data_IF_223520686796
#
_entry.id   IF_223520686796
#
_cell.length_a   1.000
_cell.length_b   1.000
_cell.length_c   1.000
_cell.angle_alpha   90.00
_cell.angle_beta   90.00
_cell.angle_gamma   90.00
#
_symmetry.space_group_name_H-M   'P 1'
#
loop_
_entity.id
_entity.type
_entity.pdbx_description
1 polymer ?
#
# COMPACT_ATOMS: atom_id res chain seq x y z
N UNK A 1 12.14 -75.36 -4.78
CA UNK A 1 11.50 -74.87 -3.27
C UNK A 1 12.51 -73.32 -2.84
N UNK A 2 14.09 -73.92 -2.79
CA UNK A 2 14.80 -72.95 -2.33
C UNK A 2 14.92 -71.64 -3.36
N UNK A 3 15.11 -72.09 -5.10
CA UNK A 3 14.87 -70.98 -5.63
C UNK A 3 13.57 -69.83 -5.94
N UNK A 4 12.38 -70.72 -5.22
CA UNK A 4 11.11 -69.95 -4.87
C UNK A 4 11.36 -68.83 -4.25
N UNK A 5 11.87 -69.33 -3.07
CA UNK A 5 12.16 -68.34 -1.40
C UNK A 5 13.07 -67.57 -1.89
N UNK A 6 14.13 -67.68 -3.34
CA UNK A 6 15.27 -66.18 -3.10
C UNK A 6 14.66 -65.79 -4.02
N UNK A 7 13.50 -66.57 -4.92
CA UNK A 7 13.00 -65.15 -5.78
C UNK A 7 11.77 -64.30 -4.76
N UNK A 8 11.16 -64.81 -4.09
CA UNK A 8 10.11 -63.84 -3.43
C UNK A 8 11.22 -62.73 -2.60
N UNK A 9 11.92 -63.54 -1.87
CA UNK A 9 12.99 -62.98 -0.61
C UNK A 9 13.81 -61.53 -2.11
N UNK A 10 13.83 -61.58 -3.32
CA UNK A 10 14.29 -60.47 -3.91
C UNK A 10 13.40 -59.27 -4.38
N UNK A 11 11.92 -60.27 -4.53
CA UNK A 11 10.55 -59.24 -4.92
C UNK A 11 10.49 -58.33 -3.53
N UNK A 12 10.23 -58.78 -2.40
CA UNK A 12 10.44 -57.94 -1.21
C UNK A 12 11.24 -56.70 -0.71
N UNK A 13 12.33 -57.36 -1.37
CA UNK A 13 13.20 -56.41 -1.20
C UNK A 13 13.36 -55.13 -2.18
N UNK A 14 13.09 -55.51 -3.65
CA UNK A 14 12.84 -54.67 -4.65
C UNK A 14 11.58 -53.47 -4.00
N UNK A 15 10.64 -54.51 -3.43
CA UNK A 15 9.24 -53.57 -3.29
C UNK A 15 9.71 -52.32 -1.87
N UNK A 16 10.12 -53.36 -1.16
CA UNK A 16 11.02 -52.41 0.14
C UNK A 16 11.86 -50.95 -0.28
N UNK A 17 12.91 -51.06 -1.47
CA UNK A 17 13.35 -50.45 -1.88
C UNK A 17 12.48 -49.05 -2.81
N UNK A 18 11.78 -49.68 -3.63
CA UNK A 18 10.72 -48.77 -4.55
C UNK A 18 10.09 -48.10 -3.81
N UNK A 19 9.41 -48.92 -2.56
CA UNK A 19 8.74 -47.83 -1.40
C UNK A 19 9.73 -46.57 -0.47
N UNK A 20 10.79 -46.95 -0.37
CA UNK A 20 11.51 -45.92 -0.13
C UNK A 20 12.30 -44.76 -0.82
N UNK A 21 12.22 -45.17 -2.02
CA UNK A 21 12.60 -44.32 -2.87
C UNK A 21 11.17 -43.29 -3.39
N UNK A 22 10.39 -43.92 -3.42
CA UNK A 22 9.29 -43.57 -3.45
C UNK A 22 8.48 -42.19 -2.18
N UNK A 23 8.98 -42.81 -1.30
CA UNK A 23 8.74 -41.71 0.10
C UNK A 23 9.93 -40.84 0.06
N UNK A 24 11.02 -41.20 -0.03
CA UNK A 24 12.08 -39.93 -0.07
C UNK A 24 11.72 -39.32 -1.31
N UNK A 25 11.35 -39.66 -2.40
CA UNK A 25 11.02 -38.77 -3.88
C UNK A 25 9.39 -37.76 -3.02
N UNK A 26 8.43 -38.04 -2.61
CA UNK A 26 7.75 -37.11 -1.78
C UNK A 26 8.03 -36.22 -0.73
N UNK A 27 8.71 -36.79 0.39
CA UNK A 27 9.77 -35.91 1.24
C UNK A 27 10.21 -34.95 0.94
N UNK A 28 11.49 -35.08 -0.07
CA UNK A 28 12.02 -33.81 -0.78
C UNK A 28 11.16 -32.83 -1.60
N UNK A 29 9.63 -33.08 -2.17
CA UNK A 29 9.32 -32.52 -2.78
C UNK A 29 8.70 -31.88 -1.91
N UNK A 30 7.87 -31.85 -0.55
CA UNK A 30 7.42 -31.39 0.48
C UNK A 30 8.53 -30.67 1.16
N UNK A 31 9.80 -30.86 1.24
CA UNK A 31 10.92 -29.91 2.04
C UNK A 31 10.97 -28.83 1.06
N UNK A 32 10.77 -28.91 0.07
CA UNK A 32 11.23 -27.75 -1.36
C UNK A 32 9.73 -26.61 -1.70
N UNK A 33 8.74 -27.22 -0.68
CA UNK A 33 7.59 -26.09 -1.20
C UNK A 33 7.71 -24.59 -0.30
N UNK A 34 7.16 -23.26 -0.53
CA UNK A 34 7.62 -22.24 -0.02
C UNK A 34 6.16 -21.81 0.96
N UNK A 35 5.66 -23.20 1.25
CA UNK A 35 4.33 -23.37 2.72
C UNK A 35 4.79 -23.91 3.65
N UNK A 36 4.61 -23.89 4.45
CA UNK A 36 4.77 -24.78 5.93
C UNK A 36 3.57 -25.90 5.82
N UNK A 37 4.65 -26.86 5.97
CA UNK A 37 3.90 -28.10 5.76
C UNK A 37 3.53 -29.18 7.12
N UNK A 38 2.75 -29.51 7.75
CA UNK A 38 2.95 -30.33 8.81
C UNK A 38 1.40 -31.52 8.58
N UNK A 39 2.18 -32.67 8.61
CA UNK A 39 1.34 -33.63 8.56
C UNK A 39 0.74 -34.97 10.15
N UNK A 40 -0.20 -35.25 10.26
CA UNK A 40 -0.78 -35.78 11.42
C UNK A 40 -1.41 -37.28 11.00
N UNK A 41 -0.52 -38.05 11.20
CA UNK A 41 -1.14 -39.20 11.05
C UNK A 41 -2.61 -39.69 11.67
N UNK A 42 -3.71 -40.91 11.44
CA UNK A 42 -4.97 -41.44 12.06
C UNK A 42 -4.72 -41.40 13.35
N UNK A 43 -4.07 -41.58 14.08
CA UNK A 43 -3.59 -41.65 15.69
C UNK A 43 -3.75 -39.98 16.18
N UNK A 44 -3.09 -39.28 15.39
CA UNK A 44 -2.84 -37.63 15.73
C UNK A 44 -1.90 -37.44 15.98
N UNK A 45 -0.64 -38.15 15.77
CA UNK A 45 0.66 -37.87 16.01
C UNK A 45 1.15 -37.80 14.76
N UNK A 46 2.50 -36.52 14.83
CA UNK A 46 3.20 -35.84 14.12
C UNK A 46 4.19 -36.80 13.01
N UNK A 47 3.85 -37.21 11.99
CA UNK A 47 4.45 -37.66 10.80
C UNK A 47 5.70 -36.78 10.80
N UNK A 48 4.89 -35.70 9.63
CA UNK A 48 5.82 -35.08 9.00
C UNK A 48 5.54 -33.86 9.35
N UNK A 49 6.90 -32.79 9.33
CA UNK A 49 6.82 -31.44 9.49
C UNK A 49 8.16 -30.95 8.40
N UNK A 50 7.88 -29.82 7.37
CA UNK A 50 9.17 -29.47 6.38
C UNK A 50 9.60 -28.29 7.32
N UNK A 51 10.99 -28.13 6.62
CA UNK A 51 11.78 -26.77 7.33
C UNK A 51 10.78 -25.72 7.08
N UNK A 52 9.80 -25.40 6.22
CA UNK A 52 9.52 -23.95 6.68
C UNK A 52 8.47 -23.91 7.99
N UNK A 53 7.56 -25.05 8.07
CA UNK A 53 6.66 -25.47 9.48
C UNK A 53 7.63 -25.14 10.40
N UNK A 54 8.77 -25.76 10.42
CA UNK A 54 9.76 -25.03 11.78
C UNK A 54 10.42 -24.33 12.05
N UNK A 55 10.36 -23.73 10.98
CA UNK A 55 10.87 -22.14 11.17
C UNK A 55 9.56 -21.30 11.49
N UNK A 56 8.82 -21.38 11.03
CA UNK A 56 7.32 -21.06 11.32
C UNK A 56 6.62 -20.86 12.70
N UNK A 57 7.06 -22.36 13.11
CA UNK A 57 6.39 -22.87 14.72
C UNK A 57 7.70 -22.32 15.99
N UNK A 58 8.90 -21.94 15.44
CA UNK A 58 9.91 -21.62 16.18
C UNK A 58 10.47 -23.06 16.52
N UNK A 59 10.04 -24.11 16.23
CA UNK A 59 10.52 -25.45 17.13
C UNK A 59 11.52 -26.46 16.37
N UNK A 60 12.82 -26.78 16.29
CA UNK A 60 13.33 -28.42 15.94
C UNK A 60 12.57 -29.54 15.73
N UNK A 61 12.60 -29.73 14.06
CA UNK A 61 11.90 -31.09 13.94
C UNK A 61 11.94 -31.75 14.82
N UNK A 62 13.24 -32.36 14.92
CA UNK A 62 13.70 -33.46 15.86
C UNK A 62 12.64 -33.36 17.30
N UNK A 63 12.28 -32.69 17.55
CA UNK A 63 11.54 -32.40 19.08
C UNK A 63 10.11 -32.15 19.03
N UNK A 64 9.70 -32.24 18.19
CA UNK A 64 8.21 -32.24 17.53
C UNK A 64 7.80 -33.54 16.92
N UNK A 65 8.66 -34.34 15.74
CA UNK A 65 8.26 -35.77 15.14
C UNK A 65 7.63 -36.58 16.32
N UNK A 66 6.94 -36.85 16.01
CA UNK A 66 6.24 -38.16 16.83
C UNK A 66 5.55 -37.77 18.15
N UNK A 67 5.31 -35.92 18.17
CA UNK A 67 4.54 -35.47 19.63
C UNK A 67 2.76 -35.51 18.67
N UNK A 68 1.69 -35.66 20.08
CA UNK A 68 0.30 -35.42 20.04
C UNK A 68 0.46 -33.96 19.29
N UNK A 69 -0.62 -33.72 18.67
CA UNK A 69 -1.07 -31.79 18.95
C UNK A 69 -1.18 -31.32 20.55
N UNK A 70 -1.54 -31.87 21.72
CA UNK A 70 -1.63 -31.63 22.98
C UNK A 70 -0.13 -31.60 23.50
N UNK A 71 0.70 -32.23 22.77
CA UNK A 71 2.01 -32.59 23.15
C UNK A 71 2.56 -31.24 22.41
N UNK A 72 2.37 -31.30 21.33
CA UNK A 72 2.99 -29.51 20.10
C UNK A 72 2.85 -28.30 21.22
N UNK A 73 1.67 -28.74 21.79
CA UNK A 73 0.87 -27.36 22.57
C UNK A 73 1.66 -26.50 23.83
N UNK A 74 1.81 -28.06 24.11
CA UNK A 74 2.84 -27.79 25.58
C UNK A 74 4.77 -27.52 25.21
N UNK A 75 4.78 -27.48 24.04
CA UNK A 75 6.42 -27.42 23.44
C UNK A 75 7.02 -25.76 24.20
N UNK A 76 7.79 -25.72 24.84
CA UNK A 76 8.30 -23.89 25.53
C UNK A 76 8.63 -23.50 24.49
N UNK A 77 9.07 -24.01 23.11
CA UNK A 77 9.35 -23.20 21.95
C UNK A 77 8.55 -22.56 21.20
N UNK A 78 7.02 -22.81 21.62
CA UNK A 78 5.74 -22.30 21.11
C UNK A 78 5.30 -21.00 22.12
N UNK A 79 5.38 -19.76 21.38
CA UNK A 79 4.80 -18.84 22.39
C UNK A 79 3.46 -18.78 22.76
N UNK A 80 2.47 -18.21 23.66
CA UNK A 80 1.15 -18.44 24.15
C UNK A 80 0.29 -17.70 23.16
N UNK A 81 1.16 -17.11 22.06
CA UNK A 81 -0.27 -16.27 21.19
C UNK A 81 -0.22 -17.05 20.29
N UNK A 82 1.02 -17.87 19.58
CA UNK A 82 0.66 -18.87 18.42
C UNK A 82 0.08 -20.16 19.38
N UNK A 83 -0.18 -20.65 20.51
CA UNK A 83 -1.07 -21.51 20.98
C UNK A 83 -2.52 -21.51 20.60
N UNK A 84 -2.93 -20.29 21.32
CA UNK A 84 -4.50 -19.64 20.79
C UNK A 84 -5.07 -19.59 19.51
N UNK A 85 -4.00 -19.41 18.43
CA UNK A 85 -4.34 -19.31 17.32
C UNK A 85 -4.35 -20.33 16.62
N UNK A 86 -3.40 -21.41 16.84
CA UNK A 86 -3.98 -22.98 16.98
C UNK A 86 -4.90 -23.77 17.29
N UNK A 87 -5.07 -23.49 18.47
CA UNK A 87 -6.02 -23.79 18.93
C UNK A 87 -7.74 -23.33 18.69
N UNK A 88 -7.54 -22.41 18.42
CA UNK A 88 -8.56 -21.56 17.68
C UNK A 88 -9.11 -22.19 16.38
N UNK A 89 -7.81 -22.25 15.37
CA UNK A 89 -7.95 -22.77 13.98
C UNK A 89 -8.53 -23.88 14.37
N UNK A 90 -8.12 -24.99 14.74
CA UNK A 90 -8.28 -26.37 15.00
C UNK A 90 -10.17 -26.28 15.72
N UNK A 91 -10.29 -25.70 16.52
CA UNK A 91 -11.64 -25.73 17.04
C UNK A 91 -12.73 -25.36 15.71
N UNK A 92 -12.15 -24.28 15.07
CA UNK A 92 -12.94 -23.80 13.97
C UNK A 92 -13.52 -24.80 12.95
N UNK A 93 -12.27 -25.25 12.59
CA UNK A 93 -11.73 -26.75 11.53
C UNK A 93 -12.90 -27.59 12.26
N UNK A 94 -12.86 -28.08 13.11
CA UNK A 94 -13.35 -29.39 13.65
C UNK A 94 -15.09 -28.72 13.68
N UNK A 95 -15.67 -28.17 14.09
CA UNK A 95 -16.71 -27.84 15.03
C UNK A 95 -17.62 -26.77 13.78
N UNK A 96 -17.26 -26.39 12.74
CA UNK A 96 -17.54 -25.46 11.85
C UNK A 96 -16.98 -26.49 10.39
N UNK A 97 -16.18 -26.98 10.24
CA UNK A 97 -15.84 -27.74 9.19
C UNK A 97 -15.01 -26.73 7.97
N UNK A 98 -14.32 -25.86 8.28
CA UNK A 98 -13.82 -24.78 8.35
C UNK A 98 -12.56 -25.10 7.75
N UNK A 99 -12.41 -25.15 5.78
CA UNK A 99 -11.01 -25.97 5.67
C UNK A 99 -10.35 -25.32 5.57
N UNK A 100 -10.47 -23.41 5.40
CA UNK A 100 -9.52 -22.49 5.28
C UNK A 100 -9.52 -21.34 6.18
N UNK A 101 -8.37 -20.68 6.43
CA UNK A 101 -8.36 -19.74 7.51
C UNK A 101 -7.19 -18.60 7.35
N UNK A 102 -7.74 -17.43 6.81
CA UNK A 102 -6.57 -16.28 6.70
C UNK A 102 -6.54 -15.92 8.24
N UNK A 103 -4.94 -15.62 8.17
CA UNK A 103 -4.57 -14.77 9.76
C UNK A 103 -3.44 -13.96 9.28
N UNK A 104 -3.71 -12.50 10.33
CA UNK A 104 -2.34 -11.42 10.19
C UNK A 104 -1.91 -11.68 11.45
N UNK A 105 -0.41 -11.69 11.48
CA UNK A 105 0.20 -11.47 12.11
C UNK A 105 0.46 -10.23 12.97
N UNK A 106 1.57 -10.25 14.36
CA UNK A 106 1.70 -9.41 15.02
C UNK A 106 2.76 -7.78 14.17
N UNK A 107 3.13 -8.70 12.89
CA UNK A 107 4.15 -7.54 11.66
C UNK A 107 3.21 -7.47 10.31
N UNK A 108 1.68 -7.83 10.82
CA UNK A 108 1.03 -7.47 9.37
C UNK A 108 1.10 -8.52 8.28
N UNK A 109 1.71 -9.25 8.26
CA UNK A 109 1.94 -10.57 7.25
C UNK A 109 0.62 -11.28 7.38
N UNK A 110 -0.05 -11.91 6.36
CA UNK A 110 -1.05 -12.73 6.04
C UNK A 110 -0.93 -13.92 5.70
N UNK A 111 -1.56 -14.36 6.67
CA UNK A 111 -1.31 -16.29 5.92
C UNK A 111 -2.30 -16.85 5.92
N UNK A 112 -2.28 -17.44 4.58
CA UNK A 112 -3.10 -18.97 4.60
C UNK A 112 -3.25 -20.04 5.24
N UNK A 113 -4.24 -20.67 5.61
CA UNK A 113 -3.67 -21.97 6.16
C UNK A 113 -4.74 -22.65 5.91
N UNK A 114 -4.50 -23.83 5.32
CA UNK A 114 -5.47 -25.11 4.95
C UNK A 114 -5.03 -26.42 5.43
N UNK A 115 -6.26 -26.42 6.14
CA UNK A 115 -6.31 -28.24 6.51
C UNK A 115 -6.98 -29.33 5.80
N UNK A 116 -6.16 -30.23 5.58
CA UNK A 116 -6.95 -31.17 4.63
C UNK A 116 -7.08 -32.34 5.55
N UNK A 117 -8.33 -33.11 5.63
CA UNK A 117 -8.79 -34.23 6.05
C UNK A 117 -9.65 -35.10 5.49
N UNK A 118 -9.93 -35.83 5.76
CA UNK A 118 -11.21 -36.66 5.30
C UNK A 118 -10.43 -38.38 4.77
N UNK A 119 -11.84 -39.32 4.28
CA UNK A 119 -11.58 -40.62 3.98
C UNK A 119 -10.54 -40.77 2.36
N UNK A 120 -10.12 -39.57 1.86
CA UNK A 120 -8.83 -39.85 1.05
C UNK A 120 -7.73 -39.89 1.13
N UNK A 121 -7.30 -39.72 2.44
CA UNK A 121 -6.47 -39.21 3.31
C UNK A 121 -6.35 -40.77 4.40
N UNK A 122 -7.44 -41.48 4.60
CA UNK A 122 -6.85 -42.85 5.17
C UNK A 122 -6.98 -42.52 7.16
N UNK A 123 -7.74 -41.26 7.01
CA UNK A 123 -7.72 -40.57 8.67
C UNK A 123 -6.57 -39.39 8.69
N UNK A 124 -5.29 -39.41 7.77
CA UNK A 124 -4.43 -38.29 8.35
C UNK A 124 -4.66 -36.67 8.13
N UNK A 125 -4.37 -36.19 8.83
CA UNK A 125 -4.50 -34.82 8.51
C UNK A 125 -3.35 -33.99 8.08
N UNK A 126 -3.61 -32.94 7.09
CA UNK A 126 -2.76 -32.14 6.58
C UNK A 126 -2.26 -30.83 6.82
N UNK A 127 -2.13 -30.05 7.19
CA UNK A 127 -1.56 -28.66 7.69
C UNK A 127 -0.86 -28.44 6.76
N UNK A 128 -1.39 -27.05 5.68
CA UNK A 128 -0.46 -26.21 4.67
C UNK A 128 -0.68 -24.64 5.77
N UNK A 129 0.83 -24.08 5.35
CA UNK A 129 0.95 -22.38 6.37
C UNK A 129 1.23 -21.58 5.06
N UNK A 130 0.90 -20.45 4.43
CA UNK A 130 1.42 -20.23 3.36
C UNK A 130 1.41 -18.66 3.80
N UNK A 131 2.75 -17.95 3.23
CA UNK A 131 2.56 -16.32 3.62
C UNK A 131 1.84 -15.70 2.01
N UNK A 132 0.84 -15.20 2.44
CA UNK A 132 -0.32 -14.68 1.35
C UNK A 132 0.27 -13.20 0.87
N UNK A 133 0.88 -12.40 2.00
CA UNK A 133 1.24 -11.12 1.99
C UNK A 133 1.41 -10.29 0.81
N UNK A 134 2.55 -10.63 0.18
CA UNK A 134 2.29 -9.90 -1.24
C UNK A 134 1.38 -10.12 -2.08
N UNK A 135 0.41 -11.36 -2.37
CA UNK A 135 -0.55 -11.40 -2.91
C UNK A 135 -1.95 -10.66 -2.73
N UNK A 136 -2.20 -10.70 -0.92
CA UNK A 136 -2.59 -9.62 -0.79
C UNK A 136 -2.69 -8.49 -0.91
N UNK A 137 -1.49 -7.48 -0.97
CA UNK A 137 -0.92 -6.21 -1.43
C UNK A 137 -1.48 -6.21 -2.76
N UNK A 138 -1.17 -7.36 -3.68
CA UNK A 138 -1.34 -7.28 -5.50
C UNK A 138 -2.80 -7.19 -5.34
N UNK A 139 -3.71 -8.02 -4.89
CA UNK A 139 -4.80 -7.60 -5.00
C UNK A 139 -6.01 -6.64 -4.43
N UNK A 140 -4.89 -5.93 -3.50
CA UNK A 140 -6.11 -4.62 -2.84
C UNK A 140 -5.80 -3.72 -3.87
N UNK A 141 -4.55 -3.89 -4.64
CA UNK A 141 -3.75 -2.56 -5.66
C UNK A 141 -4.60 -2.86 -6.89
N UNK A 142 -4.94 -3.85 -7.56
CA UNK A 142 -5.83 -4.15 -8.37
C UNK A 142 -7.08 -3.85 -8.35
N UNK A 143 -7.29 -4.08 -6.99
CA UNK A 143 -8.86 -4.15 -6.69
C UNK A 143 -8.97 -2.06 -6.41
N UNK A 144 -8.20 -1.48 -6.47
CA UNK A 144 -8.44 -0.09 -6.01
C UNK A 144 -8.19 0.39 -7.93
N UNK A 145 -7.03 -0.13 -8.09
CA UNK A 145 -6.78 0.45 -9.52
C UNK A 145 -8.41 0.12 -10.38
N UNK A 146 -9.11 -0.76 -10.42
CA UNK A 146 -10.07 -1.16 -11.15
C UNK A 146 -11.08 -0.16 -10.64
N UNK A 147 -11.47 0.08 -9.43
CA UNK A 147 -12.33 0.85 -9.06
C UNK A 147 -12.40 2.40 -9.57
N UNK A 148 -10.84 2.58 -9.31
CA UNK A 148 -10.16 4.47 -10.08
C UNK A 148 -11.03 4.06 -11.49
N UNK A 149 -10.00 3.03 -12.31
CA UNK A 149 -10.42 3.21 -13.79
C UNK A 149 -12.22 3.04 -14.16
N UNK A 150 -12.93 2.83 -13.33
CA UNK A 150 -14.25 2.45 -13.20
C UNK A 150 -14.68 4.02 -13.44
N UNK A 151 -14.60 4.50 -11.74
CA UNK A 151 -14.37 5.98 -11.68
C UNK A 151 -13.99 6.97 -13.05
N UNK A 152 -12.96 6.29 -13.69
CA UNK A 152 -12.75 7.12 -14.61
C UNK A 152 -13.25 7.19 -15.84
N UNK A 153 -14.40 6.21 -16.36
CA UNK A 153 -15.06 5.53 -17.44
C UNK A 153 -16.04 6.41 -17.18
N UNK A 154 -16.76 6.23 -15.58
CA UNK A 154 -17.65 6.95 -15.48
C UNK A 154 -17.97 8.64 -15.29
N UNK A 155 -16.88 9.45 -14.39
CA UNK A 155 -16.19 10.47 -14.64
C UNK A 155 -16.20 11.36 -15.73
N UNK A 156 -15.76 11.29 -17.02
CA UNK A 156 -16.19 12.04 -18.13
C UNK A 156 -17.17 12.61 -18.46
N UNK A 157 -18.44 11.50 -18.00
CA UNK A 157 -19.42 11.31 -19.06
C UNK A 157 -20.29 12.73 -17.85
N UNK A 158 -20.56 11.98 -16.24
CA UNK A 158 -20.44 13.04 -15.27
C UNK A 158 -19.77 14.04 -15.19
N UNK A 159 -18.60 14.20 -15.04
CA UNK A 159 -18.34 16.14 -16.01
C UNK A 159 -18.53 16.66 -16.20
N UNK A 160 -18.87 16.23 -17.45
CA UNK A 160 -19.40 17.57 -18.71
C UNK A 160 -21.10 17.44 -18.60
N UNK A 161 -22.21 16.67 -18.23
CA UNK A 161 -23.41 16.56 -17.31
C UNK A 161 -23.41 17.12 -16.18
N UNK A 162 -22.36 17.89 -15.72
CA UNK A 162 -22.20 18.70 -14.18
C UNK A 162 -21.62 19.95 -14.55
N UNK A 163 -21.03 20.29 -15.38
CA UNK A 163 -20.35 21.66 -15.97
C UNK A 163 -21.34 22.00 -16.85
N UNK A 164 -22.28 21.17 -17.53
CA UNK A 164 -23.11 22.23 -18.47
C UNK A 164 -24.12 23.25 -17.58
N UNK A 165 -24.84 22.29 -16.33
CA UNK A 165 -25.80 23.26 -15.70
C UNK A 165 -24.96 24.58 -14.95
N UNK A 166 -23.60 24.00 -14.43
CA UNK A 166 -23.13 24.67 -13.67
C UNK A 166 -22.49 26.29 -14.84
N UNK A 167 -22.14 25.72 -15.60
CA UNK A 167 -21.85 26.90 -16.56
C UNK A 167 -23.21 27.62 -17.12
N UNK A 168 -24.71 27.06 -17.09
CA UNK A 168 -25.88 28.10 -17.45
C UNK A 168 -25.97 28.77 -15.97
N UNK A 169 -25.68 28.28 -15.19
CA UNK A 169 -25.84 29.03 -13.79
C UNK A 169 -25.20 30.25 -13.67
N UNK A 170 -24.04 30.48 -14.35
CA UNK A 170 -22.74 31.37 -13.99
C UNK A 170 -23.11 31.76 -15.42
N UNK A 171 -23.70 31.89 -16.45
CA UNK A 171 -23.84 32.76 -17.67
C UNK A 171 -25.26 33.37 -17.08
N UNK A 172 -26.30 33.50 -16.32
CA UNK A 172 -27.20 33.51 -15.78
C UNK A 172 -27.19 34.19 -14.58
N UNK A 173 -26.35 34.01 -13.52
CA UNK A 173 -25.52 35.15 -12.46
C UNK A 173 -24.61 36.64 -13.38
N UNK A 174 -24.23 36.03 -14.37
CA UNK A 174 -23.19 37.25 -14.77
C UNK A 174 -24.11 38.51 -15.75
N UNK A 175 -25.48 37.78 -16.40
CA UNK A 175 -26.57 38.59 -16.86
C UNK A 175 -27.11 39.10 -15.51
N UNK A 176 -27.42 38.62 -14.61
CA UNK A 176 -28.60 39.16 -13.39
C UNK A 176 -27.52 40.12 -12.73
N UNK A 177 -25.56 40.38 -12.86
CA UNK A 177 -24.88 41.01 -12.04
C UNK A 177 -25.48 42.55 -11.80
N UNK A 178 -25.38 43.00 -13.06
CA UNK A 178 -25.69 44.71 -12.73
C UNK A 178 -27.02 45.01 -11.90
N UNK A 179 -27.83 44.36 -12.34
CA UNK A 179 -28.93 44.66 -11.54
C UNK A 179 -29.01 44.20 -10.09
N UNK A 180 -28.29 42.79 -9.79
CA UNK A 180 -28.10 42.56 -8.43
C UNK A 180 -26.76 43.68 -7.04
N UNK A 181 -25.94 44.53 -8.37
CA UNK A 181 -25.07 45.11 -7.81
C UNK A 181 -25.94 46.65 -7.38
N UNK A 182 -27.07 46.80 -8.38
CA UNK A 182 -27.67 48.14 -8.30
C UNK A 182 -28.83 48.28 -7.12
N UNK A 183 -29.21 46.52 -6.85
CA UNK A 183 -29.46 46.35 -5.15
C UNK A 183 -28.68 46.12 -4.20
N UNK A 184 -27.39 46.26 -4.23
CA UNK A 184 -26.39 46.19 -3.27
C UNK A 184 -26.31 44.72 -2.66
N UNK A 185 -26.29 43.63 -3.60
CA UNK A 185 -26.41 42.26 -3.48
C UNK A 185 -25.00 41.95 -4.10
N UNK A 186 -23.66 42.49 -4.29
CA UNK A 186 -22.49 41.76 -5.39
C UNK A 186 -21.56 40.85 -4.77
N UNK A 187 -21.78 41.30 -3.25
CA UNK A 187 -21.10 40.36 -2.41
C UNK A 187 -22.00 38.51 -2.41
N UNK A 188 -23.41 38.82 -2.91
CA UNK A 188 -24.03 37.56 -2.97
C UNK A 188 -23.29 36.75 -4.35
N UNK A 189 -23.67 37.67 -5.51
CA UNK A 189 -22.87 37.55 -6.83
C UNK A 189 -21.03 36.73 -6.77
N UNK A 190 -20.70 37.70 -6.08
CA UNK A 190 -18.72 37.02 -5.97
C UNK A 190 -19.37 35.67 -5.65
N UNK A 191 -20.06 35.20 -3.90
CA UNK A 191 -19.81 34.26 -3.22
C UNK A 191 -20.57 33.20 -4.11
N UNK A 192 -21.57 33.32 -5.16
CA UNK A 192 -21.98 32.17 -6.03
C UNK A 192 -21.18 31.97 -6.98
N UNK A 193 -20.35 33.02 -7.58
CA UNK A 193 -19.44 32.46 -8.93
C UNK A 193 -18.23 31.99 -8.04
N UNK A 194 -17.88 32.15 -6.87
CA UNK A 194 -16.59 31.70 -6.57
C UNK A 194 -17.10 30.19 -6.03
N UNK A 195 -18.22 29.30 -5.71
CA UNK A 195 -18.88 28.30 -5.04
C UNK A 195 -19.11 27.60 -6.85
N UNK A 196 -19.16 28.19 -7.49
CA UNK A 196 -19.19 27.71 -9.01
C UNK A 196 -17.84 27.10 -9.71
N UNK A 197 -16.74 28.28 -9.24
CA UNK A 197 -15.60 27.99 -9.84
C UNK A 197 -14.87 26.86 -8.82
N UNK A 198 -15.12 26.67 -7.73
CA UNK A 198 -15.05 25.37 -6.65
C UNK A 198 -15.28 23.94 -7.20
N UNK A 199 -16.62 24.11 -7.57
CA UNK A 199 -17.41 22.99 -8.43
C UNK A 199 -17.01 22.60 -9.07
N UNK A 200 -15.98 22.94 -10.13
CA UNK A 200 -15.77 22.98 -11.24
C UNK A 200 -13.90 22.54 -11.31
N UNK A 201 -13.31 23.26 -9.95
CA UNK A 201 -12.21 22.42 -9.79
C UNK A 201 -11.93 20.97 -9.12
N UNK A 202 -13.51 20.91 -8.28
CA UNK A 202 -13.84 19.64 -7.81
C UNK A 202 -13.79 18.69 -8.63
N UNK A 203 -14.70 19.01 -9.62
CA UNK A 203 -14.86 17.97 -10.98
C UNK A 203 -13.60 17.75 -11.25
N UNK A 204 -13.14 18.92 -11.88
CA UNK A 204 -11.26 18.93 -12.95
C UNK A 204 -10.61 18.08 -11.90
N UNK A 205 -10.39 18.18 -10.46
CA UNK A 205 -9.24 16.98 -9.97
C UNK A 205 -10.06 15.66 -9.76
N UNK A 206 -11.24 15.66 -10.40
CA UNK A 206 -11.98 14.18 -9.64
C UNK A 206 -11.27 13.46 -11.49
N UNK A 207 -11.95 14.43 -12.47
CA UNK A 207 -11.02 13.56 -13.80
C UNK A 207 -9.98 13.40 -14.30
N UNK A 208 -9.25 14.14 -13.68
CA UNK A 208 -7.69 14.07 -13.70
C UNK A 208 -7.07 12.72 -12.45
N UNK A 209 -7.81 12.76 -11.39
CA UNK A 209 -7.70 11.66 -10.65
C UNK A 209 -8.21 10.18 -11.37
N UNK A 210 -8.79 10.00 -12.18
CA UNK A 210 -9.34 8.82 -12.81
C UNK A 210 -9.12 8.47 -14.24
N UNK A 211 -8.61 9.41 -14.53
CA UNK A 211 -7.74 9.25 -16.22
C UNK A 211 -6.40 8.55 -15.99
N UNK A 212 -5.83 7.47 -16.30
CA UNK A 212 -5.01 6.51 -16.76
C UNK A 212 -4.25 6.98 -17.87
N UNK A 213 -3.69 7.94 -17.70
CA UNK A 213 -2.44 8.32 -19.20
C UNK A 213 -1.03 7.73 -18.54
N UNK A 214 -0.67 6.94 -19.37
CA UNK A 214 0.79 6.64 -19.49
C UNK A 214 1.83 8.13 -19.19
N UNK A 215 2.44 7.64 -18.39
CA UNK A 215 3.11 9.16 -18.08
C UNK A 215 4.26 9.64 -19.32
N UNK A 216 3.91 10.35 -19.75
CA UNK A 216 5.19 10.93 -21.01
C UNK A 216 6.57 11.35 -20.39
N UNK A 217 7.20 10.66 -20.11
CA UNK A 217 8.74 10.82 -19.93
C UNK A 217 9.25 11.63 -20.36
N UNK A 218 10.11 12.88 -19.64
CA UNK A 218 11.34 13.30 -20.27
C UNK A 218 12.27 13.35 -18.99
N UNK A 219 13.58 13.76 -19.66
CA UNK A 219 15.14 13.61 -18.51
C UNK A 219 14.51 15.20 -18.37
N UNK A 220 14.78 15.68 -17.18
CA UNK A 220 15.25 16.92 -15.96
C UNK A 220 15.69 16.52 -15.04
N UNK A 221 16.69 18.06 -14.75
CA UNK A 221 17.48 17.67 -13.60
C UNK A 221 16.28 18.46 -12.79
N UNK A 222 16.75 17.04 -11.54
CA UNK A 222 16.13 17.45 -10.02
C UNK A 222 15.50 18.82 -9.44
N UNK A 223 16.99 19.78 -9.51
CA UNK A 223 16.76 21.05 -9.06
C UNK A 223 15.86 21.83 -9.70
N UNK A 224 16.37 21.56 -11.51
CA UNK A 224 15.37 22.94 -12.16
C UNK A 224 13.71 22.30 -11.82
N UNK A 225 13.43 21.27 -11.51
CA UNK A 225 11.88 20.54 -11.52
C UNK A 225 11.59 21.46 -10.14
N UNK A 226 12.34 21.57 -9.21
CA UNK A 226 12.12 21.73 -7.68
C UNK A 226 12.20 23.29 -7.19
N UNK A 227 12.88 23.88 -8.36
CA UNK A 227 13.01 25.10 -8.17
C UNK A 227 11.57 26.34 -9.12
N UNK A 228 11.29 25.91 -10.04
CA UNK A 228 10.26 25.83 -10.80
C UNK A 228 9.03 25.63 -9.79
N UNK A 229 8.70 24.82 -9.09
CA UNK A 229 7.95 24.73 -8.07
C UNK A 229 7.77 25.56 -6.90
N UNK A 230 8.75 26.03 -6.87
CA UNK A 230 9.07 26.96 -5.58
C UNK A 230 8.55 28.19 -6.11
N UNK A 231 9.24 28.77 -7.11
CA UNK A 231 9.10 29.95 -7.64
C UNK A 231 7.19 29.87 -7.82
N UNK A 232 6.81 28.66 -8.30
CA UNK A 232 5.01 28.60 -8.52
C UNK A 232 3.96 29.04 -6.97
N UNK A 233 4.70 28.74 -5.99
CA UNK A 233 3.81 28.51 -4.50
C UNK A 233 4.58 29.88 -3.59
N UNK A 234 5.58 30.27 -3.91
CA UNK A 234 6.47 31.28 -3.35
C UNK A 234 5.41 32.73 -3.08
N UNK A 235 4.56 33.09 -3.87
CA UNK A 235 3.62 34.18 -3.74
C UNK A 235 2.30 33.75 -2.48
N UNK A 236 1.92 32.40 -2.78
CA UNK A 236 0.94 31.92 -1.59
C UNK A 236 1.74 31.50 -0.52
N UNK A 237 2.36 31.18 -0.51
CA UNK A 237 3.24 31.05 1.01
C UNK A 237 3.46 32.26 1.40
N UNK A 238 4.04 33.35 0.84
CA UNK A 238 4.03 34.83 1.45
C UNK A 238 2.72 35.70 1.81
N UNK A 239 1.58 35.15 1.49
CA UNK A 239 0.49 35.83 1.70
C UNK A 239 -0.22 34.65 2.48
N UNK A 240 0.35 33.41 2.88
CA UNK A 240 0.05 32.71 4.12
C UNK A 240 1.27 33.41 5.51
N UNK A 241 2.03 34.16 5.35
CA UNK A 241 3.27 33.85 6.40
C UNK A 241 4.10 32.66 6.60
N UNK A 242 4.19 32.02 5.77
CA UNK A 242 4.82 30.88 5.31
C UNK A 242 6.37 31.33 4.73
N UNK A 243 7.26 30.59 5.06
CA UNK A 243 8.42 30.63 4.47
C UNK A 243 8.66 29.39 3.53
N UNK A 244 8.98 29.74 2.54
CA UNK A 244 9.43 28.25 1.69
C UNK A 244 11.09 28.25 1.63
N UNK A 245 11.54 26.90 1.91
CA UNK A 245 13.35 26.84 1.84
C UNK A 245 13.67 25.94 0.63
N UNK A 246 14.75 26.14 -0.25
CA UNK A 246 14.86 24.91 -1.14
C UNK A 246 16.21 24.51 -0.72
N UNK A 247 16.56 23.53 0.13
CA UNK A 247 17.92 22.69 0.15
C UNK A 247 18.14 21.93 -0.89
N UNK A 248 18.54 22.40 -2.36
CA UNK A 248 18.84 21.25 -2.81
C UNK A 248 20.73 21.22 -3.33
N UNK A 249 21.61 21.61 -2.11
CA UNK A 249 22.87 21.64 -2.02
C UNK A 249 23.55 20.31 -2.44
N UNK A 250 23.27 18.95 -2.21
CA UNK A 250 24.04 17.76 -2.27
C UNK A 250 23.73 17.17 -3.60
N UNK A 251 22.40 17.66 -4.33
CA UNK A 251 22.37 17.22 -5.44
C UNK A 251 22.92 17.84 -6.54
N UNK A 252 24.26 16.90 -6.68
CA UNK A 252 24.95 17.49 -8.28
C UNK A 252 23.94 17.87 -9.40
N UNK A 253 24.63 19.14 -9.87
CA UNK A 253 23.49 19.23 -11.14
C UNK A 253 23.13 18.53 -12.46
N UNK A 254 24.09 16.95 -12.18
CA UNK A 254 23.97 16.28 -12.76
C UNK A 254 22.65 15.24 -12.83
N UNK A 255 22.30 15.45 -11.83
CA UNK A 255 20.81 14.49 -11.21
C UNK A 255 19.97 14.64 -11.98
N UNK A 256 19.70 13.75 -13.09
CA UNK A 256 18.20 13.43 -13.64
C UNK A 256 17.25 12.54 -13.73
N UNK A 257 16.17 12.45 -13.53
CA UNK A 257 15.20 12.07 -13.66
C UNK A 257 14.34 11.97 -15.10
N UNK A 258 14.17 10.60 -15.43
CA UNK A 258 12.79 10.67 -16.43
C UNK A 258 11.34 10.29 -16.15
N UNK A 259 10.88 11.78 -16.18
CA UNK A 259 9.76 11.35 -15.65
C UNK A 259 8.74 12.29 -16.71
N UNK A 260 7.02 12.24 -16.30
CA UNK A 260 6.56 12.77 -16.68
C UNK A 260 6.37 14.11 -15.95
N UNK A 261 7.06 15.28 -16.63
CA UNK A 261 7.07 16.81 -15.45
C UNK A 261 6.06 17.59 -15.26
N UNK A 262 4.91 17.19 -15.73
CA UNK A 262 3.97 17.88 -15.59
C UNK A 262 2.84 17.00 -14.06
N UNK A 263 3.30 15.80 -14.11
CA UNK A 263 2.33 14.88 -12.92
C UNK A 263 3.51 14.93 -11.97
N UNK A 264 4.57 14.78 -12.16
CA UNK A 264 5.16 15.05 -10.89
C UNK A 264 5.03 16.94 -10.08
N UNK A 265 5.76 17.71 -11.03
CA UNK A 265 4.76 18.84 -10.40
C UNK A 265 3.69 18.89 -9.43
N UNK A 266 2.71 18.53 -10.29
CA UNK A 266 1.44 18.26 -10.06
C UNK A 266 1.45 17.58 -8.58
N UNK A 267 2.13 16.57 -7.90
CA UNK A 267 2.76 15.76 -6.92
C UNK A 267 3.07 16.91 -5.91
N UNK A 268 4.37 17.38 -6.18
CA UNK A 268 5.35 18.50 -5.49
C UNK A 268 4.20 19.39 -4.82
N UNK A 269 3.23 20.14 -6.15
CA UNK A 269 2.46 21.31 -5.39
C UNK A 269 1.17 20.31 -4.93
N UNK A 270 0.95 19.81 -4.61
CA UNK A 270 0.11 18.91 -4.08
C UNK A 270 0.11 19.24 -2.62
N UNK A 271 1.89 18.47 -2.42
CA UNK A 271 2.34 18.29 -1.30
C UNK A 271 2.87 19.77 -0.67
N UNK A 272 3.23 20.70 -0.87
CA UNK A 272 3.05 21.73 -0.69
C UNK A 272 1.96 22.77 -0.40
N UNK A 273 0.98 22.62 -1.33
CA UNK A 273 -0.34 23.15 -1.03
C UNK A 273 -1.14 22.37 0.40
N UNK A 274 -0.62 21.19 0.54
CA UNK A 274 -1.34 20.65 1.89
C UNK A 274 -0.48 20.74 3.21
N UNK A 275 0.90 21.07 2.85
CA UNK A 275 2.00 22.02 4.31
C UNK A 275 1.18 23.05 4.36
N UNK A 276 1.00 23.84 3.23
CA UNK A 276 0.29 25.22 3.58
C UNK A 276 -0.76 25.20 4.24
N UNK A 277 -2.17 24.59 4.10
CA UNK A 277 -3.41 24.25 5.06
C UNK A 277 -2.89 24.01 6.19
N UNK A 278 -1.98 23.32 6.73
CA UNK A 278 -1.10 22.26 7.53
C UNK A 278 -0.73 23.28 8.58
N UNK A 279 -0.32 24.77 8.01
CA UNK A 279 -0.06 25.47 9.12
C UNK A 279 -0.90 26.70 9.24
N UNK A 280 -1.39 26.95 8.16
CA UNK A 280 -2.65 27.70 8.57
C UNK A 280 -3.51 27.30 9.64
N UNK A 281 -3.94 25.99 9.56
CA UNK A 281 -4.83 25.13 10.57
C UNK A 281 -4.01 25.57 11.84
N UNK A 282 -2.38 25.92 12.20
CA UNK A 282 -2.14 25.32 13.59
C UNK A 282 -2.44 26.92 14.37
N UNK A 283 -3.90 26.70 15.29
CA UNK A 283 -3.69 28.28 16.01
C UNK A 283 -2.99 28.55 16.96
N UNK A 284 -1.81 27.79 17.19
CA UNK A 284 -0.68 28.27 18.33
C UNK A 284 0.59 28.23 17.45
N UNK A 285 0.99 29.15 16.71
CA UNK A 285 1.72 30.01 16.46
C UNK A 285 2.67 30.28 17.15
N UNK A 286 3.46 30.01 17.82
CA UNK A 286 4.75 30.18 18.59
C UNK A 286 6.22 30.27 17.29
N UNK A 287 6.02 30.77 15.96
CA UNK A 287 6.53 31.00 15.13
C UNK A 287 6.32 31.17 14.04
N UNK A 288 7.12 31.34 12.79
CA UNK A 288 6.72 31.51 11.15
C UNK A 288 6.59 30.32 10.71
N UNK A 289 5.61 30.10 9.86
CA UNK A 289 5.44 28.91 8.66
C UNK A 289 6.48 28.42 8.47
N UNK A 290 6.99 27.10 8.42
CA UNK A 290 8.16 27.08 7.41
C UNK A 290 8.17 25.95 6.50
N UNK A 291 8.30 25.86 5.16
CA UNK A 291 8.03 24.55 4.59
C UNK A 291 10.11 24.28 3.64
N UNK A 292 10.30 23.45 4.32
CA UNK A 292 11.79 22.77 3.47
C UNK A 292 11.94 21.95 2.13
N UNK A 293 12.08 22.52 1.15
CA UNK A 293 11.93 21.32 0.29
C UNK A 293 13.78 21.00 -0.10
N UNK A 294 13.72 19.89 0.24
CA UNK A 294 14.93 19.19 -0.07
C UNK A 294 15.72 17.74 -1.46
N UNK A 295 16.36 17.81 -1.34
CA UNK A 295 16.31 16.57 -2.70
C UNK A 295 18.15 16.15 -2.24
N UNK A 296 18.23 14.36 -1.95
CA UNK A 296 19.31 14.02 -1.84
C UNK A 296 19.46 12.74 -2.92
N UNK A 297 20.50 12.50 -3.34
CA UNK A 297 20.97 11.07 -3.55
C UNK A 297 21.38 10.01 -2.89
N UNK A 298 20.52 9.23 -3.21
CA UNK A 298 20.67 8.19 -2.36
C UNK A 298 21.07 6.81 -3.37
N UNK A 299 22.19 6.18 -3.91
CA UNK A 299 22.82 4.79 -4.72
C UNK A 299 22.49 5.35 -6.19
N UNK A 300 21.33 4.58 -6.77
CA UNK A 300 20.60 4.50 -8.16
C UNK A 300 19.07 5.88 -8.02
N UNK A 301 18.73 6.51 -6.82
CA UNK A 301 17.23 7.00 -6.27
C UNK A 301 17.61 8.60 -5.85
N UNK A 302 16.97 9.46 -6.13
CA UNK A 302 16.74 10.36 -5.78
C UNK A 302 15.79 10.52 -4.59
N UNK A 303 16.17 11.31 -3.41
CA UNK A 303 14.90 11.23 -2.48
C UNK A 303 14.76 13.01 -2.51
N UNK A 304 13.53 12.88 -2.26
CA UNK A 304 12.65 14.46 -2.54
C UNK A 304 11.77 14.84 -1.55
N UNK A 305 12.87 15.30 -0.71
CA UNK A 305 11.73 15.32 0.71
C UNK A 305 10.82 16.82 0.97
N UNK A 306 9.82 17.03 1.54
CA UNK A 306 8.96 18.40 1.67
C UNK A 306 8.36 17.98 2.92
N UNK A 307 9.02 18.93 4.13
CA UNK A 307 8.91 18.90 5.37
C UNK A 307 8.43 19.99 5.90
N UNK A 308 7.22 20.26 6.66
CA UNK A 308 6.46 21.44 7.34
C UNK A 308 6.31 21.61 8.78
N UNK A 309 6.52 22.25 9.34
CA UNK A 309 6.22 22.74 10.66
C UNK A 309 4.69 23.22 11.27
N UNK A 310 3.62 22.17 10.47
CA UNK A 310 2.34 22.84 10.49
C UNK A 310 2.19 21.48 11.77
N UNK A 311 0.67 21.52 12.11
CA UNK A 311 -0.73 20.36 12.77
C UNK A 311 0.09 19.25 13.51
N UNK A 312 0.67 18.66 12.18
CA UNK A 312 0.82 17.27 11.97
C UNK A 312 -0.29 16.28 11.72
N UNK A 313 -0.16 14.78 11.66
CA UNK A 313 -1.29 13.98 11.67
C UNK A 313 -0.98 13.12 12.86
N UNK A 314 -2.20 12.43 12.96
CA UNK A 314 -2.53 11.78 13.96
C UNK A 314 -2.32 10.15 13.52
N UNK A 315 -2.18 8.85 14.19
CA UNK A 315 -1.81 7.58 13.82
C UNK A 315 -3.12 7.17 12.98
N UNK A 316 -4.56 7.26 12.93
CA UNK A 316 -5.59 7.68 12.24
C UNK A 316 -5.60 7.66 10.68
N UNK A 317 -4.89 9.42 10.69
CA UNK A 317 -4.88 9.96 9.45
C UNK A 317 -3.81 9.23 8.69
N UNK A 318 -2.47 8.84 9.26
CA UNK A 318 -1.39 8.65 8.69
C UNK A 318 -1.85 6.82 8.06
N UNK A 319 -2.88 6.26 8.64
CA UNK A 319 -2.99 4.89 7.81
C UNK A 319 -3.86 4.72 6.62
N UNK A 320 -4.93 6.23 6.83
CA UNK A 320 -5.86 6.49 5.83
C UNK A 320 -5.07 7.18 4.72
N UNK A 321 -4.43 8.18 5.11
CA UNK A 321 -4.00 9.61 4.09
C UNK A 321 -3.57 9.26 2.72
N UNK A 322 -3.39 8.03 1.95
CA UNK A 322 -3.15 7.72 0.76
C UNK A 322 -4.58 7.32 0.23
N UNK A 323 -5.86 6.60 1.05
CA UNK A 323 -7.11 6.50 0.80
C UNK A 323 -7.66 7.44 -0.30
N UNK A 324 -8.63 7.04 -1.32
CA UNK A 324 -9.18 8.15 -2.56
C UNK A 324 -10.31 8.73 -1.51
N UNK A 325 -10.91 9.78 -1.63
CA UNK A 325 -11.75 10.37 -0.60
C UNK A 325 -11.59 10.43 0.99
N UNK A 326 -10.08 10.16 1.66
CA UNK A 326 -10.27 10.33 2.50
C UNK A 326 -9.65 11.66 2.90
N UNK A 327 -9.83 12.80 3.92
CA UNK A 327 -9.89 14.19 3.99
C UNK A 327 -10.17 14.25 6.01
N UNK A 328 -9.41 15.40 6.14
CA UNK A 328 -9.83 15.71 7.50
C UNK A 328 -10.08 17.59 7.35
N UNK A 329 -9.96 17.74 5.94
CA UNK A 329 -10.00 18.84 5.42
C UNK A 329 -11.60 19.30 5.08
N UNK A 330 -12.60 20.45 6.24
CA UNK A 330 -13.54 20.85 5.06
C UNK A 330 -13.77 21.48 4.10
N UNK A 331 -14.80 20.89 3.50
CA UNK A 331 -14.56 20.96 1.64
C UNK A 331 -13.51 20.53 0.91
N UNK A 332 -12.35 19.88 1.78
CA UNK A 332 -11.25 18.79 0.95
C UNK A 332 -11.91 17.67 0.05
N UNK A 333 -11.58 17.55 -1.33
CA UNK A 333 -11.92 16.36 -2.09
C UNK A 333 -11.42 14.86 -1.64
N UNK A 334 -10.55 14.98 -0.66
CA UNK A 334 -9.40 13.54 -0.47
C UNK A 334 -8.60 12.84 -1.18
N UNK A 335 -8.84 13.30 -2.92
CA UNK A 335 -8.41 12.91 -4.06
C UNK A 335 -7.14 13.44 -4.04
N UNK A 336 -6.24 14.29 -3.88
CA UNK A 336 -5.04 14.73 -4.46
C UNK A 336 -3.69 14.08 -3.73
N UNK A 337 -3.26 13.48 -2.36
CA UNK A 337 -2.55 12.16 -2.19
C UNK A 337 -2.83 11.16 -2.62
N UNK A 338 -4.09 10.24 -2.90
CA UNK A 338 -3.86 9.44 -3.29
C UNK A 338 -3.64 9.35 -5.22
N UNK A 339 -3.83 10.51 -5.68
CA UNK A 339 -2.98 10.96 -6.88
C UNK A 339 -1.77 10.74 -6.88
N UNK A 340 -1.16 11.36 -6.23
CA UNK A 340 0.12 11.44 -5.65
C UNK A 340 0.68 10.54 -5.48
N UNK A 341 -0.14 9.47 -5.15
CA UNK A 341 0.24 8.50 -4.75
C UNK A 341 0.73 7.12 -6.19
N UNK A 342 -0.25 7.42 -6.76
CA UNK A 342 -0.22 6.93 -8.21
C UNK A 342 0.77 7.87 -9.15
N UNK A 343 0.76 8.57 -9.06
CA UNK A 343 1.64 8.77 -9.97
C UNK A 343 2.79 9.03 -9.92
N UNK A 344 3.41 8.74 -8.41
CA UNK A 344 4.92 8.32 -7.83
C UNK A 344 4.97 6.80 -8.19
N UNK A 345 3.76 6.06 -8.05
CA UNK A 345 3.74 4.45 -8.77
C UNK A 345 4.27 4.18 -9.83
N UNK A 346 3.42 5.24 -10.84
CA UNK A 346 3.70 4.73 -12.38
C UNK A 346 4.73 5.61 -12.44
N UNK A 347 5.78 5.89 -12.20
CA UNK A 347 7.13 6.26 -12.32
C UNK A 347 8.57 5.73 -11.76
N UNK A 348 7.43 4.45 -11.00
CA UNK A 348 8.80 3.59 -10.96
C UNK A 348 9.33 4.02 -9.21
N UNK A 349 8.45 4.86 -8.98
CA UNK A 349 9.11 5.78 -7.35
C UNK A 349 7.96 4.64 -6.43
N UNK A 350 8.10 5.38 -4.99
CA UNK A 350 7.96 5.02 -3.97
C UNK A 350 7.53 6.44 -3.10
N UNK A 351 6.61 6.86 -2.13
CA UNK A 351 5.83 8.23 -1.76
C UNK A 351 5.96 7.54 -0.07
N UNK A 352 6.65 7.94 1.04
CA UNK A 352 6.70 7.80 2.06
C UNK A 352 5.83 9.06 3.25
N UNK A 353 5.83 9.03 4.44
CA UNK A 353 5.29 10.19 5.09
C UNK A 353 5.71 9.94 6.86
N UNK A 354 6.11 10.96 7.33
CA UNK A 354 6.57 11.21 9.06
C UNK A 354 5.48 12.26 9.21
N UNK A 355 4.89 11.76 10.26
CA UNK A 355 4.60 13.09 11.13
C UNK A 355 4.28 12.60 12.64
N UNK A 356 4.01 13.65 13.53
CA UNK A 356 3.75 13.77 14.72
C UNK A 356 2.06 14.73 14.80
N UNK A 357 2.01 14.83 15.66
CA UNK A 357 0.71 16.05 16.23
C UNK A 357 1.27 16.84 16.77
N UNK A 358 1.27 18.06 16.38
CA UNK A 358 1.63 19.46 16.65
C UNK A 358 3.47 19.65 16.26
N UNK A 359 4.09 18.79 15.59
CA UNK A 359 5.51 18.92 15.19
C UNK A 359 5.29 18.77 14.16
N UNK A 360 4.71 18.71 13.29
CA UNK A 360 5.16 18.97 11.96
C UNK A 360 4.68 17.33 10.83
N UNK A 361 4.93 17.34 9.32
CA UNK A 361 4.36 16.53 8.71
C UNK A 361 6.33 16.71 7.62
N UNK A 362 6.42 15.39 7.30
CA UNK A 362 8.03 15.08 5.98
C UNK A 362 7.06 14.24 5.41
N UNK A 363 6.99 14.53 3.63
CA UNK A 363 7.03 13.64 2.94
C UNK A 363 8.02 13.29 2.00
N UNK A 364 8.64 12.12 1.64
CA UNK A 364 9.49 11.51 1.30
C UNK A 364 9.13 10.74 -0.08
N UNK A 365 9.76 11.34 -1.38
CA UNK A 365 9.23 10.78 -2.59
C UNK A 365 10.87 10.62 -2.96
N UNK A 366 10.65 8.72 -3.71
CA UNK A 366 12.03 8.29 -3.85
C UNK A 366 11.59 8.26 -5.41
N UNK A 367 12.66 8.42 -6.39
CA UNK A 367 12.29 8.06 -7.94
C UNK A 367 13.64 7.50 -7.89
N UNK A 368 13.62 6.74 -9.24
CA UNK A 368 15.01 6.07 -10.06
C UNK A 368 15.35 7.29 -10.89
N UNK A 369 16.96 7.42 -10.85
CA UNK A 369 17.86 7.99 -11.57
C UNK A 369 18.41 7.60 -12.60
N UNK A 370 18.77 8.31 -13.62
CA UNK A 370 18.78 7.86 -14.95
C UNK A 370 20.19 8.36 -15.29
N UNK A 371 21.20 7.35 -15.42
CA UNK A 371 22.84 7.94 -15.82
C UNK A 371 22.84 8.21 -17.20
N UNK A 372 22.64 9.21 -17.31
CA UNK A 372 23.28 10.04 -19.03
C UNK A 372 24.80 9.47 -18.38
N UNK A 373 24.87 8.89 -19.42
CA UNK A 373 26.31 8.24 -20.30
C UNK A 373 26.78 9.41 -20.91
N UNK A 374 28.09 9.99 -20.42
CA UNK A 374 29.11 11.20 -20.72
C UNK A 374 29.39 10.30 -22.04
#
# INVERSE_FOLDING_TARGET
LLSEIHRAGLQDMRLVHHKQLVRNKYENILENLDSGIILFDSDGVLAFVNVQMSRLLGVPRKSVTGCTLTQLLRHPGITRFKKKKIIRIFRETVFHRKKFHELVDEYGRSWLITMTYGDQMEGDFLISVKDVSEFKQIEQTAYQNDKLAMLGKISASIAHEIRNPLTSIRGFIQLLRPHLIHLGKDEYVRIILMEIDRANDIIYEFLNSSKPSAPQTTLIPVRSLLKEVVLLTESEALMKGCQIELRAGEVEEACSISVDVKQIKQVILNLVKNALDAIDGKHDHDGQGRIEISASRIGEQVNITISDNGGGMDQHTLNHLFNPFFTTKEGGTGLGLSVSYRIIRNHGGTIGVESQVGAGTTFMITLPLIHVAK
#
